data_IF_600169651479
#
_entry.id   IF_600169651479
#
_cell.length_a   1.000
_cell.length_b   1.000
_cell.length_c   1.000
_cell.angle_alpha   90.00
_cell.angle_beta   90.00
_cell.angle_gamma   90.00
#
_symmetry.space_group_name_H-M   'P 1'
#
loop_
_entity.id
_entity.type
_entity.pdbx_description
1 polymer ?
#
# COMPACT_ATOMS: atom_id res chain seq x y z
N UNK A 1 -100.25 10.00 34.34
CA UNK A 1 -99.25 8.63 33.72
C UNK A 1 -99.21 8.86 32.22
N UNK A 2 -100.16 9.27 31.09
CA UNK A 2 -100.14 9.80 29.64
C UNK A 2 -98.69 10.54 29.51
N UNK A 3 -98.85 11.45 30.11
CA UNK A 3 -97.29 12.72 29.80
C UNK A 3 -96.18 11.41 29.91
N UNK A 4 -95.80 11.12 31.29
CA UNK A 4 -95.30 10.11 31.14
C UNK A 4 -94.97 9.09 30.38
N UNK A 5 -95.47 8.61 29.52
CA UNK A 5 -95.60 7.52 28.70
C UNK A 5 -95.24 8.15 27.33
N UNK A 6 -95.36 9.12 27.22
CA UNK A 6 -95.42 10.46 26.30
C UNK A 6 -93.53 10.43 26.13
N UNK A 7 -93.25 11.21 27.29
CA UNK A 7 -91.67 11.65 27.59
C UNK A 7 -91.32 10.10 27.46
N UNK A 8 -91.29 8.82 27.83
CA UNK A 8 -90.43 7.72 27.58
C UNK A 8 -90.67 7.50 26.19
N UNK A 9 -91.51 7.55 25.56
CA UNK A 9 -91.75 7.59 23.85
C UNK A 9 -90.76 8.33 23.31
N UNK A 10 -90.45 9.54 23.38
CA UNK A 10 -89.12 10.47 22.81
C UNK A 10 -88.47 10.03 23.10
N UNK A 11 -88.15 9.56 24.64
CA UNK A 11 -86.24 8.97 25.09
C UNK A 11 -86.38 7.48 23.80
N UNK A 12 -86.77 6.63 24.06
CA UNK A 12 -86.63 5.80 22.56
C UNK A 12 -86.48 6.09 21.50
N UNK A 13 -87.22 7.19 20.57
CA UNK A 13 -87.13 7.41 19.54
C UNK A 13 -86.07 8.49 19.44
N UNK A 14 -85.69 9.05 20.10
CA UNK A 14 -83.91 9.37 20.46
C UNK A 14 -82.96 8.56 20.75
N UNK A 15 -83.14 7.86 21.22
CA UNK A 15 -82.06 6.30 21.18
C UNK A 15 -82.33 5.34 19.65
N UNK A 16 -83.07 5.52 19.09
CA UNK A 16 -83.23 4.73 18.08
C UNK A 16 -82.56 5.40 17.17
N UNK A 17 -82.89 6.75 16.93
CA UNK A 17 -82.03 7.87 16.03
C UNK A 17 -80.94 7.47 16.40
N UNK A 18 -80.27 8.00 17.76
CA UNK A 18 -78.50 7.79 17.85
C UNK A 18 -77.91 6.57 17.44
N UNK A 19 -78.93 5.25 17.39
CA UNK A 19 -78.28 3.99 17.16
C UNK A 19 -78.02 4.00 15.74
N UNK A 20 -79.15 4.72 14.72
CA UNK A 20 -78.59 4.83 13.53
C UNK A 20 -77.84 5.42 13.18
N UNK A 21 -77.77 6.86 13.67
CA UNK A 21 -76.85 7.50 12.88
C UNK A 21 -75.07 7.18 13.83
N UNK A 22 -75.51 6.41 14.80
CA UNK A 22 -73.62 5.46 15.15
C UNK A 22 -73.77 4.58 14.05
N UNK A 23 -74.66 3.39 13.80
CA UNK A 23 -74.36 2.25 12.92
C UNK A 23 -73.92 3.09 11.25
N UNK A 24 -74.17 4.58 11.06
CA UNK A 24 -73.62 5.24 9.47
C UNK A 24 -72.66 5.34 9.38
N UNK A 25 -72.49 6.36 10.77
CA UNK A 25 -70.71 6.98 11.05
C UNK A 25 -69.97 5.61 11.44
N UNK A 26 -70.58 4.12 12.08
CA UNK A 26 -69.32 3.40 11.62
C UNK A 26 -69.30 2.60 10.19
N UNK A 27 -70.50 3.01 9.36
CA UNK A 27 -70.31 2.62 7.61
C UNK A 27 -69.19 3.12 7.16
N UNK A 28 -69.51 4.63 7.35
CA UNK A 28 -68.70 5.88 6.63
C UNK A 28 -67.23 5.34 7.05
N UNK A 29 -66.89 5.68 8.30
CA UNK A 29 -65.44 5.06 8.99
C UNK A 29 -64.94 3.86 7.83
N UNK A 30 -65.74 2.77 8.18
CA UNK A 30 -65.43 1.52 7.61
C UNK A 30 -64.84 1.69 6.28
N UNK A 31 -65.60 2.51 5.35
CA UNK A 31 -65.66 2.50 4.17
C UNK A 31 -64.43 3.64 4.07
N UNK A 32 -63.99 4.43 4.67
CA UNK A 32 -62.76 4.95 4.62
C UNK A 32 -61.24 4.94 4.71
N UNK A 33 -61.67 3.91 6.19
CA UNK A 33 -60.41 2.90 6.28
C UNK A 33 -59.99 1.75 5.50
N UNK A 34 -61.37 1.12 4.64
CA UNK A 34 -60.78 0.73 2.90
C UNK A 34 -60.16 1.28 1.95
N UNK A 35 -60.64 2.54 1.95
CA UNK A 35 -60.42 3.40 0.38
C UNK A 35 -58.62 3.61 1.16
N UNK A 36 -58.41 3.99 1.77
CA UNK A 36 -56.71 4.37 2.51
C UNK A 36 -56.23 2.95 2.67
N UNK A 37 -56.55 1.73 3.20
CA UNK A 37 -55.93 0.19 2.97
C UNK A 37 -55.37 0.14 1.43
N UNK A 38 -56.56 0.37 0.81
CA UNK A 38 -56.38 0.06 -0.78
C UNK A 38 -55.33 1.26 -1.71
N UNK A 39 -55.46 2.24 -0.85
CA UNK A 39 -54.52 3.79 -1.24
C UNK A 39 -53.06 2.81 -0.63
N UNK A 40 -52.83 2.64 0.12
CA UNK A 40 -51.50 2.09 0.86
C UNK A 40 -50.88 1.01 0.30
N UNK A 41 -52.01 -0.09 -0.43
CA UNK A 41 -51.91 -1.16 -0.83
C UNK A 41 -51.14 -0.36 -2.36
N UNK A 42 -51.94 0.19 -3.23
CA UNK A 42 -50.89 0.86 -3.88
C UNK A 42 -50.03 1.30 -3.96
N UNK A 43 -49.49 2.34 -3.10
CA UNK A 43 -48.54 2.72 -2.84
C UNK A 43 -47.47 1.46 -2.55
N UNK A 44 -47.20 0.91 -1.43
CA UNK A 44 -46.68 -0.51 -1.56
C UNK A 44 -46.28 -1.18 -2.46
N UNK A 45 -47.26 -1.54 -4.18
CA UNK A 45 -47.41 -1.74 -5.02
C UNK A 45 -46.25 -1.01 -5.99
N UNK A 46 -46.16 -0.36 -6.02
CA UNK A 46 -45.42 1.10 -6.84
C UNK A 46 -44.17 0.64 -6.28
N UNK A 47 -43.95 0.96 -5.36
CA UNK A 47 -42.43 1.04 -4.33
C UNK A 47 -41.67 -0.24 -5.06
N UNK A 48 -42.41 -1.50 -5.04
CA UNK A 48 -41.74 -2.80 -5.32
C UNK A 48 -41.51 -2.23 -6.64
N UNK A 49 -42.36 -1.95 -8.00
CA UNK A 49 -42.22 -1.56 -8.73
C UNK A 49 -40.60 -1.02 -9.29
N UNK A 50 -40.68 0.24 -8.35
CA UNK A 50 -39.66 1.30 -8.63
C UNK A 50 -38.16 0.15 -7.81
N UNK A 51 -38.37 -0.10 -7.11
CA UNK A 51 -37.55 -1.29 -6.62
C UNK A 51 -36.59 -2.33 -7.53
N UNK A 52 -37.67 -3.08 -8.09
CA UNK A 52 -37.15 -3.62 -9.19
C UNK A 52 -36.71 -3.24 -10.50
N UNK A 53 -36.89 -2.11 -10.68
CA UNK A 53 -36.22 -1.26 -12.13
C UNK A 53 -35.00 -0.67 -11.39
N UNK A 54 -35.06 -0.24 -10.19
CA UNK A 54 -33.35 0.26 -9.45
C UNK A 54 -32.61 -0.97 -9.82
N UNK A 55 -33.01 -1.97 -9.24
CA UNK A 55 -32.29 -3.45 -9.72
C UNK A 55 -31.76 -3.74 -10.66
N UNK A 56 -33.31 -3.67 -11.85
CA UNK A 56 -32.31 -4.31 -12.91
C UNK A 56 -31.79 -2.98 -13.91
N UNK A 57 -31.54 -1.86 -13.45
CA UNK A 57 -31.00 -0.71 -13.58
C UNK A 57 -29.58 -0.99 -13.17
N UNK A 58 -28.95 -1.85 -11.68
CA UNK A 58 -27.68 -1.71 -11.22
C UNK A 58 -27.35 -3.07 -11.77
N UNK A 59 -28.00 -3.92 -12.14
CA UNK A 59 -27.22 -5.08 -13.35
C UNK A 59 -26.96 -5.03 -14.48
N UNK A 60 -27.98 -3.96 -15.23
CA UNK A 60 -27.62 -3.40 -16.37
C UNK A 60 -25.74 -2.87 -16.42
N UNK A 61 -25.43 -1.97 -15.21
CA UNK A 61 -24.64 -1.13 -14.95
C UNK A 61 -23.34 -1.89 -14.32
N UNK A 62 -23.53 -3.13 -14.01
CA UNK A 62 -22.68 -4.22 -13.43
C UNK A 62 -22.19 -4.55 -15.15
N UNK A 63 -23.21 -5.23 -15.59
CA UNK A 63 -22.84 -5.72 -16.64
C UNK A 63 -21.98 -5.26 -17.56
N UNK A 64 -22.64 -4.17 -17.90
CA UNK A 64 -21.45 -2.80 -18.54
C UNK A 64 -19.84 -2.66 -17.71
N UNK A 65 -19.91 -2.54 -17.05
CA UNK A 65 -18.82 -2.66 -15.97
C UNK A 65 -18.08 -4.16 -16.18
N UNK A 66 -18.59 -5.12 -15.92
CA UNK A 66 -17.84 -6.55 -16.53
C UNK A 66 -17.05 -6.41 -17.83
N UNK A 67 -18.15 -6.17 -18.89
CA UNK A 67 -17.49 -5.81 -20.51
C UNK A 67 -16.63 -5.04 -20.20
N UNK A 68 -16.32 -4.04 -19.95
CA UNK A 68 -15.55 -2.98 -20.25
C UNK A 68 -14.08 -3.82 -19.30
N UNK A 69 -14.23 -4.20 -18.45
CA UNK A 69 -13.38 -4.89 -17.73
C UNK A 69 -12.82 -5.86 -18.76
N UNK A 70 -13.47 -6.67 -19.67
CA UNK A 70 -13.10 -7.96 -20.10
C UNK A 70 -12.27 -7.30 -21.47
N UNK A 71 -12.97 -6.33 -21.98
CA UNK A 71 -12.51 -5.16 -22.90
C UNK A 71 -10.94 -5.02 -22.90
N UNK A 72 -10.54 -4.20 -21.83
CA UNK A 72 -9.29 -3.75 -21.07
C UNK A 72 -7.99 -5.23 -20.67
N UNK A 73 -9.16 -6.48 -20.05
CA UNK A 73 -8.55 -7.61 -20.12
C UNK A 73 -7.70 -7.94 -21.96
N UNK A 74 -8.60 -8.28 -22.79
CA UNK A 74 -8.24 -8.32 -24.18
C UNK A 74 -6.95 -7.47 -24.42
N UNK A 75 -7.65 -6.50 -24.72
CA UNK A 75 -6.17 -5.59 -25.06
C UNK A 75 -4.98 -5.83 -24.41
N UNK A 76 -5.25 -5.87 -22.91
CA UNK A 76 -3.38 -6.45 -22.48
C UNK A 76 -3.05 -7.53 -22.70
N UNK A 77 -3.80 -8.56 -23.23
CA UNK A 77 -3.41 -10.01 -23.66
C UNK A 77 -2.74 -10.18 -24.74
N UNK A 78 -3.35 -9.19 -25.55
CA UNK A 78 -2.86 -8.75 -27.01
C UNK A 78 -1.47 -8.14 -27.29
N UNK A 79 -1.67 -7.30 -25.67
CA UNK A 79 0.06 -6.40 -25.69
C UNK A 79 1.02 -7.49 -25.44
N UNK A 80 0.77 -8.43 -24.53
CA UNK A 80 1.33 -9.52 -24.31
C UNK A 80 2.02 -10.69 -25.35
N UNK A 81 0.78 -10.74 -25.82
CA UNK A 81 0.76 -11.70 -27.53
C UNK A 81 2.60 -11.06 -28.29
N UNK A 82 1.93 -10.03 -28.77
CA UNK A 82 2.63 -8.91 -29.62
C UNK A 82 4.16 -9.19 -29.00
N UNK A 83 4.24 -8.76 -27.58
CA UNK A 83 5.52 -8.77 -26.95
C UNK A 83 5.98 -10.24 -26.98
N UNK A 84 5.46 -11.40 -26.69
CA UNK A 84 6.09 -12.47 -26.98
C UNK A 84 6.43 -13.14 -28.25
N UNK A 85 5.92 -12.36 -28.99
CA UNK A 85 6.04 -12.46 -30.59
C UNK A 85 7.52 -11.85 -30.98
N UNK A 86 7.63 -10.51 -30.59
CA UNK A 86 8.82 -9.74 -30.94
C UNK A 86 9.72 -10.83 -29.91
N UNK A 87 9.93 -10.93 -28.81
CA UNK A 87 11.00 -11.77 -27.87
C UNK A 87 11.20 -13.24 -28.60
N UNK A 88 10.52 -13.74 -29.24
CA UNK A 88 10.68 -14.99 -30.15
C UNK A 88 11.27 -14.34 -31.19
N UNK A 89 10.75 -13.69 -32.33
CA UNK A 89 11.82 -13.00 -33.38
C UNK A 89 13.48 -12.54 -33.00
N UNK A 90 13.24 -12.33 -31.80
CA UNK A 90 15.12 -11.95 -31.24
C UNK A 90 15.57 -13.11 -31.13
N UNK A 91 14.80 -13.90 -30.18
CA UNK A 91 15.68 -15.44 -29.92
C UNK A 91 15.69 -16.16 -31.43
N UNK A 92 14.76 -16.02 -32.38
CA UNK A 92 15.40 -16.73 -33.68
C UNK A 92 16.58 -16.39 -34.26
N UNK A 93 16.67 -14.78 -34.01
CA UNK A 93 17.90 -13.71 -34.68
C UNK A 93 19.15 -14.08 -33.55
N UNK A 94 19.15 -14.65 -32.64
CA UNK A 94 20.32 -14.86 -31.60
C UNK A 94 20.50 -16.11 -31.70
N UNK A 95 20.01 -16.98 -32.19
CA UNK A 95 20.58 -18.95 -32.73
C UNK A 95 21.86 -18.20 -33.72
N UNK A 96 21.42 -18.00 -35.10
CA UNK A 96 22.60 -18.07 -35.64
C UNK A 96 23.74 -17.11 -35.28
N UNK A 97 24.11 -15.83 -34.31
CA UNK A 97 25.36 -15.25 -33.44
C UNK A 97 25.68 -16.48 -32.97
N UNK A 98 25.57 -16.75 -31.94
CA UNK A 98 25.22 -18.28 -31.07
C UNK A 98 26.21 -19.48 -31.81
N UNK A 99 25.31 -19.65 -32.61
CA UNK A 99 26.45 -20.76 -33.78
C UNK A 99 28.32 -20.09 -34.56
N UNK A 100 27.83 -18.66 -35.06
CA UNK A 100 28.69 -17.79 -35.28
C UNK A 100 30.25 -17.84 -34.06
N UNK A 101 29.58 -17.34 -32.40
CA UNK A 101 30.55 -17.46 -31.74
C UNK A 101 31.15 -18.88 -31.36
N UNK A 102 30.05 -19.77 -31.91
CA UNK A 102 30.53 -21.08 -31.11
C UNK A 102 31.57 -21.55 -32.82
N UNK A 103 31.56 -21.95 -34.01
CA UNK A 103 32.29 -21.49 -34.71
C UNK A 103 33.90 -20.84 -34.28
N UNK A 104 34.01 -19.64 -34.29
CA UNK A 104 35.16 -18.71 -34.03
C UNK A 104 35.83 -19.47 -32.95
N UNK A 105 35.05 -20.10 -31.73
CA UNK A 105 35.50 -20.95 -30.80
C UNK A 105 36.53 -21.95 -31.24
N UNK A 106 35.83 -22.56 -31.67
CA UNK A 106 36.42 -23.93 -32.58
C UNK A 106 37.67 -23.82 -33.42
N UNK A 107 37.62 -22.40 -34.04
CA UNK A 107 38.59 -22.02 -35.42
C UNK A 107 39.76 -21.32 -34.26
N UNK A 108 39.60 -20.63 -33.01
CA UNK A 108 40.43 -20.17 -32.45
C UNK A 108 40.68 -21.75 -31.53
N UNK A 109 40.50 -22.67 -31.17
CA UNK A 109 41.21 -23.50 -30.82
C UNK A 109 41.66 -24.26 -31.45
N UNK A 110 41.81 -24.90 -32.69
CA UNK A 110 42.59 -25.22 -34.00
C UNK A 110 43.39 -24.22 -34.11
N UNK A 111 43.39 -23.22 -34.23
CA UNK A 111 44.96 -22.25 -34.35
C UNK A 111 45.28 -22.03 -33.23
N UNK A 112 45.33 -22.39 -32.01
CA UNK A 112 46.13 -22.54 -30.57
C UNK A 112 47.00 -24.01 -30.49
N UNK A 113 46.52 -25.07 -31.12
CA UNK A 113 47.02 -26.09 -31.58
C UNK A 113 47.70 -25.99 -32.97
N UNK A 114 47.32 -25.90 -33.45
CA UNK A 114 48.74 -25.22 -34.37
C UNK A 114 49.72 -24.47 -33.97
N UNK A 115 49.79 -23.27 -33.63
CA UNK A 115 50.59 -22.59 -33.12
C UNK A 115 51.56 -23.42 -32.37
N UNK A 116 51.10 -24.55 -31.53
CA UNK A 116 51.76 -25.29 -30.14
C UNK A 116 52.44 -26.55 -31.11
N UNK A 117 52.01 -27.18 -32.49
CA UNK A 117 52.91 -27.74 -33.17
C UNK A 117 53.86 -27.12 -33.89
N UNK A 118 53.60 -25.72 -33.94
CA UNK A 118 54.92 -25.04 -34.66
C UNK A 118 56.02 -24.55 -33.32
N UNK A 119 55.62 -24.32 -32.67
CA UNK A 119 56.44 -23.74 -31.83
C UNK A 119 57.26 -25.09 -31.18
N UNK A 120 56.38 -26.11 -31.16
CA UNK A 120 57.30 -27.63 -30.29
C UNK A 120 58.56 -28.24 -31.64
N UNK A 121 57.99 -27.68 -32.93
CA UNK A 121 58.86 -27.96 -34.09
C UNK A 121 59.98 -26.75 -34.14
N UNK A 122 59.70 -25.27 -33.68
CA UNK A 122 60.89 -24.01 -33.58
C UNK A 122 61.64 -24.98 -32.60
N UNK A 123 61.07 -25.59 -31.49
CA UNK A 123 61.85 -24.98 -30.58
C UNK A 123 63.29 -26.79 -30.43
N UNK A 124 62.51 -27.63 -31.47
CA UNK A 124 63.63 -28.59 -31.81
C UNK A 124 64.69 -28.32 -32.68
N UNK A 125 64.81 -27.89 -33.15
CA UNK A 125 65.64 -27.27 -33.94
C UNK A 125 66.68 -26.20 -33.05
N UNK A 126 66.20 -25.57 -31.98
CA UNK A 126 67.01 -25.01 -31.39
C UNK A 126 68.26 -25.34 -29.89
N UNK A 127 67.97 -26.68 -30.04
CA UNK A 127 68.78 -27.65 -29.00
C UNK A 127 69.75 -28.82 -29.48
N UNK A 128 70.42 -28.35 -30.74
CA UNK A 128 71.42 -29.14 -31.29
C UNK A 128 72.95 -28.07 -31.17
N UNK A 129 73.14 -26.79 -30.75
CA UNK A 129 74.34 -26.39 -30.38
C UNK A 129 74.72 -26.98 -28.59
N UNK A 130 76.03 -28.07 -28.58
CA UNK A 130 76.25 -28.05 -27.49
C UNK A 130 76.99 -27.42 -26.85
N UNK A 131 76.61 -26.34 -25.63
CA UNK A 131 77.02 -25.93 -24.64
C UNK A 131 77.80 -26.52 -23.72
N UNK A 132 79.01 -26.73 -23.99
CA UNK A 132 80.17 -27.23 -23.04
C UNK A 132 80.30 -27.07 -21.76
N UNK A 133 80.62 -27.35 -20.90
CA UNK A 133 80.32 -27.43 -19.37
C UNK A 133 81.05 -26.54 -18.97
N UNK A 134 80.58 -25.55 -17.91
CA UNK A 134 81.08 -24.72 -17.24
C UNK A 134 80.62 -24.99 -15.33
N UNK A 135 81.73 -25.19 -14.59
CA UNK A 135 80.78 -25.48 -13.12
C UNK A 135 80.84 -24.81 -11.94
N UNK A 136 79.81 -25.38 -11.20
CA UNK A 136 79.80 -24.57 -9.76
C UNK A 136 78.88 -23.38 -9.83
N UNK A 137 78.16 -23.16 -8.94
CA UNK A 137 77.97 -23.01 -6.97
C UNK A 137 76.58 -23.19 -6.97
N UNK A 138 77.11 -23.90 -5.50
CA UNK A 138 75.42 -24.03 -4.88
C UNK A 138 75.15 -22.53 -3.32
N UNK A 139 74.07 -21.53 -4.25
CA UNK A 139 73.80 -20.87 -3.02
C UNK A 139 72.74 -20.70 -2.31
N UNK A 140 72.58 -20.87 -1.10
CA UNK A 140 71.27 -20.25 -0.37
C UNK A 140 70.30 -20.44 0.10
N UNK A 141 69.57 -21.00 0.78
CA UNK A 141 68.87 -20.71 1.66
C UNK A 141 69.02 -19.61 2.25
N UNK A 142 67.17 -19.11 2.18
CA UNK A 142 67.01 -17.56 2.64
C UNK A 142 65.43 -17.62 2.54
N UNK A 143 64.69 -17.97 2.51
CA UNK A 143 63.74 -16.87 4.55
C UNK A 143 63.50 -16.26 4.13
N UNK A 144 62.22 -15.75 4.68
CA UNK A 144 61.25 -14.92 4.94
C UNK A 144 61.05 -13.68 3.71
N UNK A 145 59.73 -13.67 3.74
CA UNK A 145 59.70 -12.31 4.28
C UNK A 145 57.38 -12.15 3.59
N UNK A 146 56.38 -12.58 4.42
CA UNK A 146 55.82 -11.67 4.67
C UNK A 146 55.62 -10.34 3.68
N UNK A 147 54.25 -10.12 3.34
CA UNK A 147 53.67 -8.49 3.14
C UNK A 147 53.23 -8.40 1.39
N UNK A 148 52.10 -8.67 1.11
CA UNK A 148 51.46 -7.85 0.50
C UNK A 148 49.79 -8.52 0.52
N UNK A 149 49.31 -7.80 1.63
CA UNK A 149 48.12 -7.01 1.13
C UNK A 149 48.02 -6.40 -0.22
N UNK A 150 46.50 -6.85 -0.58
CA UNK A 150 45.38 -6.78 -1.53
C UNK A 150 45.30 -5.15 -1.46
N UNK A 151 45.75 -4.58 -2.53
CA UNK A 151 45.04 -3.04 -2.13
C UNK A 151 43.75 -2.84 -2.74
N UNK A 152 42.91 -2.44 -2.03
CA UNK A 152 41.36 -2.53 -2.37
C UNK A 152 41.90 -1.27 -3.61
N UNK A 153 40.84 -1.97 -4.30
CA UNK A 153 40.74 -0.39 -5.95
C UNK A 153 40.52 0.53 -5.50
N UNK A 154 41.11 1.49 -5.23
CA UNK A 154 41.02 2.86 -4.93
C UNK A 154 40.07 3.52 -5.78
N UNK A 155 39.10 4.10 -6.07
CA UNK A 155 38.62 5.38 -6.63
C UNK A 155 39.27 6.09 -8.06
N UNK A 156 38.98 5.55 -9.14
CA UNK A 156 38.80 6.30 -10.20
C UNK A 156 38.07 6.93 -10.27
N UNK A 157 38.25 8.76 -10.02
CA UNK A 157 37.88 9.87 -10.17
C UNK A 157 38.25 10.11 -11.57
N UNK A 158 37.83 10.89 -12.77
CA UNK A 158 38.13 11.58 -13.89
C UNK A 158 37.86 10.93 -14.91
N UNK A 159 36.98 10.72 -15.57
CA UNK A 159 36.82 11.36 -17.23
C UNK A 159 35.68 11.50 -17.97
N UNK A 160 35.35 12.62 -18.53
CA UNK A 160 34.04 13.36 -19.01
C UNK A 160 32.48 12.91 -18.97
N UNK A 161 32.44 14.39 -18.62
CA UNK A 161 30.92 14.73 -18.76
C UNK A 161 30.77 15.07 -20.53
N UNK A 162 29.94 14.85 -20.72
CA UNK A 162 29.39 15.82 -22.29
C UNK A 162 28.68 16.80 -22.36
N UNK A 163 29.08 18.24 -22.58
CA UNK A 163 28.81 19.12 -22.39
C UNK A 163 27.42 19.24 -23.00
N UNK A 164 26.03 19.52 -22.47
CA UNK A 164 25.34 19.77 -22.68
C UNK A 164 24.97 21.10 -23.20
N UNK A 165 24.99 21.24 -24.91
CA UNK A 165 24.55 22.43 -25.42
C UNK A 165 23.47 23.02 -24.92
N UNK A 166 23.40 24.09 -25.00
CA UNK A 166 22.61 25.46 -24.31
C UNK A 166 21.96 25.69 -25.49
N UNK A 167 20.67 25.21 -25.14
CA UNK A 167 19.29 25.95 -25.94
C UNK A 167 18.24 26.73 -25.18
N UNK A 168 18.65 27.74 -25.64
CA UNK A 168 18.06 28.96 -24.62
C UNK A 168 16.53 28.76 -24.71
N UNK A 169 15.66 29.62 -24.22
CA UNK A 169 14.56 30.23 -24.52
C UNK A 169 13.53 30.08 -25.57
N UNK A 170 12.10 29.57 -25.61
CA UNK A 170 11.16 30.64 -26.11
C UNK A 170 9.90 30.13 -24.62
N UNK A 171 9.03 31.13 -24.02
CA UNK A 171 8.09 31.70 -23.80
C UNK A 171 7.68 31.78 -25.09
N UNK A 172 6.15 31.22 -24.87
CA UNK A 172 5.04 31.10 -23.93
C UNK A 172 3.71 30.64 -24.35
N UNK A 173 2.16 30.90 -23.84
CA UNK A 173 1.64 31.34 -22.35
C UNK A 173 0.09 30.41 -22.39
N UNK A 174 -0.47 30.24 -21.85
CA UNK A 174 -1.60 30.20 -20.73
C UNK A 174 -2.03 28.78 -21.58
N UNK A 175 -2.54 27.65 -20.03
CA UNK A 175 -4.09 27.38 -20.08
C UNK A 175 -4.19 27.15 -18.63
N UNK A 176 -4.83 27.52 -18.03
CA UNK A 176 -6.43 26.96 -17.40
C UNK A 176 -6.25 25.89 -17.56
N UNK A 177 -6.07 24.94 -15.99
CA UNK A 177 -6.83 24.89 -15.07
C UNK A 177 -8.29 24.38 -15.38
N UNK A 178 -7.61 22.74 -15.09
CA UNK A 178 -8.86 21.83 -14.12
C UNK A 178 -8.53 21.23 -13.53
N UNK A 179 -8.35 20.85 -11.96
CA UNK A 179 -8.68 20.33 -11.02
C UNK A 179 -9.98 19.48 -10.94
N UNK A 180 -9.93 18.27 -11.67
CA UNK A 180 -11.26 17.59 -11.28
C UNK A 180 -11.11 16.92 -9.81
N UNK A 181 -11.88 17.60 -8.89
CA UNK A 181 -11.95 17.39 -7.63
C UNK A 181 -13.60 16.15 -8.10
N UNK A 182 -13.77 15.05 -7.93
CA UNK A 182 -14.62 13.91 -7.82
C UNK A 182 -15.42 13.69 -6.36
N UNK A 183 -16.74 13.77 -6.10
CA UNK A 183 -17.15 13.49 -4.77
C UNK A 183 -17.24 11.86 -4.50
N UNK A 184 -17.09 11.40 -3.14
CA UNK A 184 -18.20 11.31 -2.30
C UNK A 184 -19.14 10.08 -2.26
N UNK A 185 -19.09 9.96 -1.08
CA UNK A 185 -20.32 8.69 -0.93
C UNK A 185 -20.02 6.78 -0.55
N UNK A 186 -20.55 6.38 0.19
CA UNK A 186 -21.36 4.97 0.01
C UNK A 186 -20.25 4.35 0.88
N UNK A 187 -20.49 3.67 2.11
CA UNK A 187 -21.68 3.45 2.66
C UNK A 187 -21.97 2.15 2.50
N UNK A 188 -21.86 0.71 3.37
CA UNK A 188 -22.49 -0.62 3.57
C UNK A 188 -21.97 -1.27 2.48
N UNK A 189 -21.19 -2.68 2.65
CA UNK A 189 -21.64 -3.68 3.32
C UNK A 189 -21.24 -4.51 3.84
N UNK A 190 -20.50 -5.25 5.12
CA UNK A 190 -21.89 -6.58 5.60
C UNK A 190 -21.25 -7.82 4.91
N UNK A 191 -21.42 -8.65 5.60
CA UNK A 191 -21.52 -10.56 5.53
C UNK A 191 -20.42 -10.56 4.34
N UNK A 192 -19.25 -11.39 4.78
CA UNK A 192 -18.75 -12.97 4.58
C UNK A 192 -18.29 -14.01 5.33
N UNK A 193 -19.73 -14.78 6.21
CA UNK A 193 -19.16 -16.12 6.16
C UNK A 193 -19.47 -16.93 5.64
N UNK A 194 -17.68 -18.00 6.05
CA UNK A 194 -17.79 -19.08 4.96
C UNK A 194 -16.27 -19.78 5.56
N UNK A 195 -16.56 -20.78 6.10
CA UNK A 195 -15.87 -22.16 5.88
C UNK A 195 -14.79 -22.75 5.21
N UNK A 196 -14.25 -22.40 6.30
CA UNK A 196 -12.74 -24.23 5.41
C UNK A 196 -12.18 -24.33 6.77
N UNK A 197 -13.21 -25.79 6.69
CA UNK A 197 -13.04 -26.93 8.26
C UNK A 197 -11.42 -27.29 8.12
N UNK A 198 -11.39 -28.24 9.29
CA UNK A 198 -10.37 -28.97 9.39
C UNK A 198 -9.04 -29.32 8.48
N UNK A 199 -7.74 -29.28 9.28
CA UNK A 199 -6.83 -30.53 9.49
C UNK A 199 -6.35 -30.16 10.61
N UNK A 200 -6.42 -31.58 11.41
CA UNK A 200 -5.61 -31.88 12.40
C UNK A 200 -4.46 -32.38 12.90
N UNK A 201 -4.11 -32.45 13.88
CA UNK A 201 -2.86 -33.29 14.32
C UNK A 201 -1.28 -31.76 14.01
N UNK A 202 -0.93 -31.59 14.94
CA UNK A 202 0.66 -32.33 15.16
C UNK A 202 0.57 -31.72 16.63
N UNK A 203 0.39 -32.31 17.57
CA UNK A 203 1.50 -32.43 19.19
C UNK A 203 2.53 -32.60 18.45
N UNK A 204 3.77 -31.55 19.20
CA UNK A 204 5.33 -31.66 19.89
C UNK A 204 5.32 -30.69 20.57
N UNK A 205 5.36 -30.64 21.65
CA UNK A 205 5.59 -30.42 22.98
C UNK A 205 7.41 -29.91 22.67
N UNK A 206 7.77 -28.43 23.28
CA UNK A 206 9.45 -28.30 23.00
C UNK A 206 9.54 -27.25 24.21
N UNK A 207 9.86 -27.56 25.60
CA UNK A 207 9.72 -26.47 26.30
C UNK A 207 10.89 -25.02 25.94
N UNK A 208 10.81 -23.82 27.01
CA UNK A 208 11.87 -23.11 26.65
C UNK A 208 12.71 -22.77 27.87
N UNK A 209 13.90 -23.18 28.16
CA UNK A 209 14.69 -22.55 29.39
C UNK A 209 14.36 -21.15 29.18
N UNK A 210 14.51 -21.03 30.58
CA UNK A 210 14.37 -19.66 31.43
C UNK A 210 15.76 -18.56 31.56
N UNK A 211 15.57 -18.12 32.15
CA UNK A 211 16.52 -16.67 32.65
C UNK A 211 17.14 -15.69 31.15
N UNK A 212 17.29 -14.56 31.36
CA UNK A 212 17.77 -13.94 32.45
C UNK A 212 17.26 -12.14 33.06
N UNK A 213 16.95 -11.85 34.00
CA UNK A 213 17.29 -10.50 34.55
C UNK A 213 17.90 -9.65 33.52
N UNK A 214 17.49 -8.37 33.88
CA UNK A 214 18.03 -7.55 33.31
C UNK A 214 17.46 -5.60 33.80
N UNK A 215 17.25 -5.78 35.17
CA UNK A 215 17.05 -4.52 35.67
C UNK A 215 18.01 -3.11 35.84
N UNK A 216 17.75 -2.40 34.74
CA UNK A 216 18.69 -1.02 34.63
C UNK A 216 18.10 0.42 34.72
N UNK A 217 17.85 0.50 36.31
CA UNK A 217 17.76 1.85 36.48
C UNK A 217 18.60 2.73 36.22
N UNK A 218 18.77 3.99 35.39
CA UNK A 218 19.16 4.96 34.75
C UNK A 218 18.77 6.74 35.10
N UNK A 219 18.65 6.89 35.70
CA UNK A 219 18.82 8.14 36.79
C UNK A 219 19.44 9.65 35.49
N UNK A 220 18.18 10.52 35.47
CA UNK A 220 17.85 11.77 35.36
C UNK A 220 19.44 12.85 35.34
N UNK A 221 19.66 12.96 34.60
CA UNK A 221 21.05 14.50 34.62
C UNK A 221 19.95 15.10 33.14
N UNK A 222 19.56 16.60 33.22
CA UNK A 222 19.96 17.92 33.81
C UNK A 222 21.51 18.52 32.87
N UNK A 223 21.57 18.96 32.32
CA UNK A 223 22.38 19.90 31.41
C UNK A 223 21.35 21.06 30.50
N UNK A 224 20.85 21.80 31.11
CA UNK A 224 21.60 23.35 31.30
C UNK A 224 22.99 23.80 30.57
N UNK A 225 22.91 24.36 29.86
CA UNK A 225 23.94 25.27 29.47
C UNK A 225 24.32 25.86 27.96
N UNK A 226 23.95 27.27 28.05
CA UNK A 226 24.32 28.25 27.94
C UNK A 226 24.40 28.31 26.49
N UNK A 227 24.30 28.86 25.46
CA UNK A 227 24.65 29.65 23.95
C UNK A 227 24.11 30.59 23.74
N UNK A 228 24.59 31.98 23.36
CA UNK A 228 23.66 33.19 23.79
C UNK A 228 23.46 33.76 21.95
N UNK A 229 22.29 34.76 22.52
CA UNK A 229 21.99 35.09 20.96
C UNK A 229 22.18 37.07 20.73
N UNK A 230 23.32 36.71 20.11
CA UNK A 230 23.78 38.15 19.21
C UNK A 230 23.48 38.45 17.61
N UNK A 231 22.96 38.76 17.03
CA UNK A 231 23.06 39.85 15.55
C UNK A 231 22.11 40.42 15.43
N UNK A 232 22.30 41.71 16.12
CA UNK A 232 22.11 43.24 15.75
C UNK A 232 21.77 43.39 14.16
N UNK A 233 20.40 43.99 14.30
CA UNK A 233 20.20 44.49 12.39
C UNK A 233 18.89 45.51 12.72
N UNK A 234 19.50 46.53 13.20
CA UNK A 234 18.63 47.98 13.63
C UNK A 234 18.52 48.29 12.02
N UNK A 235 17.47 48.19 11.25
CA UNK A 235 16.63 49.06 10.58
C UNK A 235 14.86 49.41 10.73
N UNK A 236 14.78 50.79 11.60
CA UNK A 236 13.15 51.30 11.82
C UNK A 236 12.99 51.56 10.66
N UNK A 237 11.48 51.30 10.71
CA UNK A 237 10.70 52.00 9.89
C UNK A 237 9.22 51.35 10.58
N UNK A 238 8.59 52.61 10.68
CA UNK A 238 7.21 53.16 11.96
C UNK A 238 6.24 52.46 10.77
N UNK A 239 5.36 51.89 12.10
CA UNK A 239 4.02 51.41 11.81
C UNK A 239 2.97 52.34 11.40
N UNK A 240 2.95 51.63 9.96
CA UNK A 240 1.41 51.94 9.31
C UNK A 240 0.64 50.75 10.30
N UNK A 241 -0.41 52.24 10.41
CA UNK A 241 -1.62 51.57 10.61
C UNK A 241 -2.31 51.04 9.68
N UNK A 242 -2.83 49.40 9.65
CA UNK A 242 -3.56 48.57 8.44
C UNK A 242 -4.22 47.70 9.42
N UNK A 243 -5.32 48.72 10.46
CA UNK A 243 -6.77 48.51 9.89
C UNK A 243 -7.16 47.83 8.37
N UNK A 244 -7.58 46.27 8.95
CA UNK A 244 -7.90 45.55 7.74
C UNK A 244 -8.42 44.10 7.87
N UNK A 245 -9.08 43.80 8.41
CA UNK A 245 -9.21 42.19 8.27
C UNK A 245 -8.84 41.34 9.55
N UNK A 246 -10.05 41.15 10.28
CA UNK A 246 -10.24 40.07 11.22
C UNK A 246 -10.28 38.83 10.62
N UNK A 247 -9.52 38.06 9.69
CA UNK A 247 -10.08 37.03 9.13
C UNK A 247 -9.90 35.78 10.01
N UNK A 248 -11.36 35.84 10.77
CA UNK A 248 -12.19 34.40 11.37
C UNK A 248 -11.36 33.11 9.92
N UNK A 249 -10.20 32.78 9.80
CA UNK A 249 -9.34 32.04 9.69
C UNK A 249 -10.37 30.17 10.39
N UNK A 250 -11.74 30.26 10.11
CA UNK A 250 -12.55 29.10 9.82
C UNK A 250 -11.96 28.26 8.55
N UNK A 251 -11.82 26.96 8.39
CA UNK A 251 -11.60 26.38 7.33
C UNK A 251 -10.05 26.36 6.69
N UNK A 252 -9.28 25.85 7.56
CA UNK A 252 -7.88 25.14 7.31
C UNK A 252 -8.12 23.91 7.08
N UNK A 253 -8.73 22.95 6.26
CA UNK A 253 -8.85 21.70 6.31
C UNK A 253 -8.48 21.46 4.85
N UNK A 254 -8.74 22.81 3.92
CA UNK A 254 -8.19 22.31 2.28
C UNK A 254 -6.96 22.18 1.80
N UNK A 255 -6.36 21.08 1.61
CA UNK A 255 -5.13 20.86 1.07
C UNK A 255 -4.15 21.10 0.75
N UNK A 256 -3.46 20.27 2.03
CA UNK A 256 -2.07 20.44 0.88
C UNK A 256 -0.74 19.83 2.21
N UNK A 257 -0.76 20.18 3.46
CA UNK A 257 0.23 19.34 3.91
C UNK A 257 -0.82 17.96 4.35
N UNK A 258 -0.09 16.76 3.77
CA UNK A 258 0.14 15.54 4.35
C UNK A 258 0.07 15.55 5.84
N UNK A 259 -0.64 15.94 6.65
CA UNK A 259 -0.48 15.99 7.92
C UNK A 259 0.17 14.53 8.35
N UNK A 260 1.73 14.84 8.60
CA UNK A 260 2.37 13.48 9.23
C UNK A 260 1.46 12.30 10.25
N UNK A 261 1.19 11.55 9.89
CA UNK A 261 0.16 10.80 10.45
C UNK A 261 0.80 10.01 11.80
N UNK A 262 0.36 9.82 12.59
CA UNK A 262 1.17 9.48 13.93
C UNK A 262 1.63 7.79 13.88
N UNK A 263 2.99 7.14 13.77
CA UNK A 263 3.08 6.60 13.84
C UNK A 263 2.63 5.60 14.67
N UNK A 264 2.57 6.06 15.67
CA UNK A 264 2.56 5.10 17.06
C UNK A 264 0.82 4.38 16.80
N UNK A 265 -0.02 5.46 16.36
CA UNK A 265 -1.61 4.75 16.25
C UNK A 265 -1.75 4.03 15.14
N UNK A 266 -0.60 3.50 14.08
CA UNK A 266 -0.66 2.50 12.77
C UNK A 266 -0.18 1.52 13.49
N UNK A 267 0.52 1.30 14.51
CA UNK A 267 1.30 0.68 15.25
C UNK A 267 0.70 -0.09 16.04
N UNK A 268 -0.81 0.96 16.68
CA UNK A 268 -1.88 0.46 18.00
C UNK A 268 -1.14 0.94 18.99
N UNK A 269 -0.02 1.24 19.25
CA UNK A 269 0.91 1.67 20.88
C UNK A 269 0.07 3.31 21.27
N UNK A 270 -0.51 4.03 20.37
CA UNK A 270 -0.47 5.66 20.85
C UNK A 270 -1.67 5.47 21.78
N UNK A 271 -1.35 6.28 23.11
CA UNK A 271 -2.00 6.43 24.30
C UNK A 271 -2.64 7.55 24.34
N UNK A 272 -2.51 9.03 23.40
CA UNK A 272 -2.83 10.00 23.60
C UNK A 272 -4.24 10.40 22.84
N UNK A 273 -4.92 9.30 22.23
CA UNK A 273 -6.32 9.45 21.69
C UNK A 273 -6.05 10.85 20.77
N UNK A 274 -7.33 11.26 20.73
CA UNK A 274 -7.66 12.76 20.21
C UNK A 274 -6.84 14.03 20.51
N UNK A 275 -6.22 13.78 21.86
CA UNK A 275 -4.96 15.04 22.14
C UNK A 275 -3.80 14.68 21.63
N UNK A 276 -3.37 13.79 20.73
CA UNK A 276 -2.15 13.67 20.35
C UNK A 276 -1.91 15.02 18.76
N UNK A 277 -0.63 15.37 19.10
CA UNK A 277 -0.30 16.41 18.07
C UNK A 277 -0.40 16.01 16.61
N UNK A 278 0.20 14.32 16.09
CA UNK A 278 0.21 13.81 15.23
C UNK A 278 -1.65 13.42 14.33
N UNK A 279 -1.83 13.50 13.13
CA UNK A 279 -3.08 12.98 12.87
C UNK A 279 -2.93 11.35 12.88
N UNK A 280 -4.58 11.31 13.80
CA UNK A 280 -4.96 9.92 13.69
C UNK A 280 -5.67 9.21 12.90
N UNK A 281 -5.28 8.67 11.73
CA UNK A 281 -6.40 8.37 10.67
C UNK A 281 -7.74 7.05 11.10
N UNK A 282 -8.76 7.34 11.05
CA UNK A 282 -9.66 5.97 11.40
C UNK A 282 -9.56 4.87 10.64
N UNK A 283 -10.12 4.10 11.55
CA UNK A 283 -9.57 2.19 11.30
C UNK A 283 -9.36 1.96 10.27
N UNK A 284 -10.56 2.47 9.18
CA UNK A 284 -10.56 1.63 8.18
C UNK A 284 -8.74 2.49 7.50
N UNK A 285 -8.58 3.23 7.33
CA UNK A 285 -7.17 3.89 6.96
C UNK A 285 -6.11 3.42 7.56
N UNK A 286 -6.14 2.97 8.40
CA UNK A 286 -5.09 1.99 9.39
C UNK A 286 -5.18 0.69 8.73
N UNK A 287 -6.28 0.39 8.78
CA UNK A 287 -6.50 -1.59 7.82
C UNK A 287 -5.67 -1.02 6.32
N UNK A 288 -5.92 0.06 5.25
CA UNK A 288 -5.59 0.37 4.16
C UNK A 288 -3.54 0.56 4.30
N UNK A 289 -3.94 1.01 4.93
CA UNK A 289 -2.09 1.40 5.58
C UNK A 289 -1.43 0.20 6.05
N UNK A 290 -1.56 -0.73 6.72
CA UNK A 290 -1.16 -1.70 6.89
C UNK A 290 -1.32 -3.16 5.60
N UNK A 291 -2.24 -3.06 4.84
CA UNK A 291 -2.53 -3.46 3.79
C UNK A 291 -1.30 -3.00 2.40
N UNK A 292 -1.39 -2.14 2.80
CA UNK A 292 0.14 -1.53 1.62
C UNK A 292 1.11 -1.93 2.44
N UNK A 293 1.84 -1.51 3.37
CA UNK A 293 2.99 -1.95 4.37
C UNK A 293 3.09 -3.27 4.29
N UNK A 294 2.31 -4.00 4.24
CA UNK A 294 2.43 -5.12 4.28
C UNK A 294 2.76 -6.21 2.70
N UNK A 295 2.59 -5.54 2.14
CA UNK A 295 3.08 -5.73 0.59
C UNK A 295 4.63 -5.32 0.44
N UNK A 296 4.90 -4.69 0.85
CA UNK A 296 6.22 -4.07 0.82
C UNK A 296 7.08 -4.65 1.40
N UNK A 297 8.21 -5.07 1.13
CA UNK A 297 9.32 -5.72 1.82
C UNK A 297 10.12 -4.95 2.69
N UNK A 298 10.13 -5.86 3.69
CA UNK A 298 11.51 -4.98 4.82
C UNK A 298 12.24 -4.78 4.44
N UNK A 299 13.11 -3.12 4.24
CA UNK A 299 14.45 -3.17 3.50
C UNK A 299 15.46 -3.47 4.34
N UNK A 300 14.95 -4.17 5.55
CA UNK A 300 15.73 -4.66 6.56
C UNK A 300 16.13 -6.14 6.59
N UNK A 301 15.31 -6.88 5.94
CA UNK A 301 14.91 -8.13 5.42
C UNK A 301 15.05 -8.99 7.20
N UNK A 302 15.60 -10.08 7.40
CA UNK A 302 15.57 -10.66 8.12
C UNK A 302 16.22 -10.23 9.25
N UNK A 303 17.33 -8.99 9.51
CA UNK A 303 18.37 -8.92 10.28
C UNK A 303 17.15 -7.45 10.86
N UNK A 304 15.71 -7.12 10.59
CA UNK A 304 15.40 -5.73 10.89
C UNK A 304 14.62 -6.45 12.53
N UNK A 305 15.61 -5.47 13.23
CA UNK A 305 15.77 -5.23 14.63
C UNK A 305 14.11 -4.95 15.92
N UNK A 306 13.39 -3.98 14.51
CA UNK A 306 11.61 -3.31 14.92
C UNK A 306 11.09 -4.35 15.27
N UNK A 307 10.74 -4.22 16.74
CA UNK A 307 9.65 -4.81 17.02
C UNK A 307 8.27 -4.04 16.47
N UNK A 308 7.33 -5.17 15.56
CA UNK A 308 6.38 -4.77 15.11
C UNK A 308 6.46 -4.05 14.12
N UNK A 309 7.23 -4.23 13.37
CA UNK A 309 7.87 -4.15 11.80
C UNK A 309 6.25 -4.18 10.81
N UNK A 310 5.77 -3.58 10.49
CA UNK A 310 4.76 -3.46 9.15
C UNK A 310 4.75 -3.83 8.02
N UNK A 311 5.94 -4.32 7.29
CA UNK A 311 6.89 -4.56 6.11
C UNK A 311 6.86 -6.21 6.11
N UNK A 312 6.55 -6.92 5.10
CA UNK A 312 6.71 -8.22 4.65
C UNK A 312 8.56 -8.33 5.34
N UNK A 313 8.41 -9.36 5.67
CA UNK A 313 9.90 -10.50 5.74
C UNK A 313 9.99 -11.59 5.57
N UNK A 314 10.76 -11.96 4.59
CA UNK A 314 11.07 -13.33 4.07
C UNK A 314 10.85 -14.47 4.86
N UNK A 315 10.38 -15.62 4.85
CA UNK A 315 10.06 -16.65 5.69
C UNK A 315 11.28 -16.87 6.71
N UNK A 316 10.95 -17.06 8.04
CA UNK A 316 12.41 -17.72 9.26
C UNK A 316 12.63 -16.31 9.99
N UNK A 317 11.76 -15.51 9.66
CA UNK A 317 11.68 -14.58 10.61
C UNK A 317 10.04 -14.51 11.36
N UNK A 318 10.05 -15.93 12.32
CA UNK A 318 8.96 -15.59 12.79
C UNK A 318 9.05 -14.30 13.79
N UNK A 319 7.72 -13.80 13.54
CA UNK A 319 7.84 -12.30 14.14
C UNK A 319 7.48 -12.90 15.84
N UNK A 320 8.20 -12.54 16.60
CA UNK A 320 8.15 -12.85 17.87
C UNK A 320 7.30 -11.99 18.59
N UNK A 321 5.45 -12.60 17.87
CA UNK A 321 4.50 -11.90 18.49
C UNK A 321 4.34 -12.05 19.71
N UNK A 322 4.45 -10.61 20.06
CA UNK A 322 4.27 -10.23 21.54
C UNK A 322 3.28 -11.37 22.15
N UNK A 323 3.70 -11.69 23.36
CA UNK A 323 2.63 -12.99 23.98
C UNK A 323 1.04 -11.71 24.71
N UNK A 324 0.56 -12.76 23.75
CA UNK A 324 -1.05 -11.41 23.93
C UNK A 324 -1.38 -11.04 25.23
N UNK A 325 -1.44 -9.74 25.12
CA UNK A 325 -1.67 -8.63 26.29
C UNK A 325 -3.10 -9.73 27.41
N UNK A 326 -3.56 -10.51 26.67
CA UNK A 326 -4.31 -11.14 27.40
C UNK A 326 -4.53 -11.90 29.12
N UNK A 327 -3.38 -11.19 29.60
CA UNK A 327 -2.98 -11.42 31.13
C UNK A 327 -3.04 -10.20 31.58
N UNK A 328 -3.92 -9.20 31.43
CA UNK A 328 -3.76 -7.94 32.75
C UNK A 328 -5.85 -6.93 32.65
N UNK A 329 -6.72 -8.40 32.22
CA UNK A 329 -7.96 -7.93 32.53
C UNK A 329 -8.49 -8.97 33.47
N UNK A 330 -7.57 -9.49 34.13
CA UNK A 330 -8.15 -10.31 35.71
C UNK A 330 -7.62 -9.58 36.62
N UNK A 331 -7.90 -7.97 37.23
CA UNK A 331 -7.32 -7.34 38.26
C UNK A 331 -8.89 -7.00 38.62
#
# INVERSE_FOLDING_TARGET
MLAAVEEVSQVFAGLKQALEDAEEAMKTLARTEKTKLNEALQEVSQQREEEDERQKEFERLSEQKEFEFQERWAKQEEKINTKREQSHKLVKSLKPLQAQIAQLRTELAEARTLNASLENKMGAEKLADPIQDAPAKPRRTGSQSQESQSPCPAARRSASKPKRQSCSRSRSPQRRGIRLHGPGDSQDSRARDQDRGDQEQRDRCREPPSSRRGTGERTRAARDDSREPQRSGSRSAEPQRRRGGGGKGKDKDARGAQAILCSFVVVGKCTRGDRCPLRHPPAHEVELIHGKMGRTPCRFGLDCTRAGCLCKHPEGKRALREPSRERRSRS
#
